data_IF_271816321495
#
_entry.id   IF_271816321495
#
_cell.length_a   1.000
_cell.length_b   1.000
_cell.length_c   1.000
_cell.angle_alpha   90.00
_cell.angle_beta   90.00
_cell.angle_gamma   90.00
#
_symmetry.space_group_name_H-M   'P 1'
#
loop_
_entity.id
_entity.type
_entity.pdbx_description
1 polymer ?
#
# COMPACT_ATOMS: atom_id res chain seq x y z
N UNK A 1 -12.91 3.07 9.80
CA UNK A 1 -11.99 2.29 10.14
C UNK A 1 -10.48 3.24 9.69
N UNK A 2 -9.54 2.77 10.17
CA UNK A 2 -8.34 3.20 10.24
C UNK A 2 -7.12 2.27 9.75
N UNK A 3 -6.15 2.52 8.59
CA UNK A 3 -4.92 1.70 8.76
C UNK A 3 -3.95 2.64 8.97
N UNK A 4 -3.09 2.58 9.40
CA UNK A 4 -1.38 2.86 9.50
C UNK A 4 -0.46 2.58 10.02
N UNK A 5 0.19 3.01 9.21
CA UNK A 5 2.01 2.00 9.32
C UNK A 5 2.85 3.27 9.98
N UNK A 6 3.89 3.12 10.73
CA UNK A 6 4.83 3.37 11.33
C UNK A 6 6.01 2.99 10.78
N UNK A 7 6.29 2.32 9.67
CA UNK A 7 7.40 1.84 8.92
C UNK A 7 7.93 2.92 7.91
N UNK A 8 8.64 3.11 7.28
CA UNK A 8 9.43 3.78 6.60
C UNK A 8 9.14 3.26 4.82
N UNK A 9 7.71 3.42 4.62
CA UNK A 9 6.92 2.97 3.58
C UNK A 9 5.49 3.62 3.82
N UNK A 10 5.23 4.13 1.98
CA UNK A 10 4.05 4.22 1.72
C UNK A 10 2.93 3.49 1.79
N UNK A 11 2.26 4.00 2.65
CA UNK A 11 0.26 2.80 2.63
C UNK A 11 -0.64 2.99 1.52
N UNK A 12 -1.06 2.10 0.84
CA UNK A 12 -2.17 2.11 0.21
C UNK A 12 -3.03 0.98 0.14
N UNK A 13 -4.44 1.53 0.45
CA UNK A 13 -5.38 0.42 0.51
C UNK A 13 -6.51 0.94 -1.05
N UNK A 14 -6.73 -0.57 -1.40
CA UNK A 14 -7.66 -0.57 -2.52
C UNK A 14 -8.73 -1.11 -1.84
N UNK A 15 -9.96 -0.65 -2.17
CA UNK A 15 -11.70 -1.17 -2.45
C UNK A 15 -11.63 -2.47 -3.02
N UNK A 16 -12.60 -2.98 -3.11
CA UNK A 16 -13.32 -4.13 -3.84
C UNK A 16 -13.16 -3.81 -5.22
N UNK A 17 -13.79 -2.67 -5.62
CA UNK A 17 -14.00 -1.71 -6.36
C UNK A 17 -12.57 -0.98 -7.31
N UNK A 18 -11.67 -1.77 -6.97
CA UNK A 18 -10.50 -0.58 -6.88
C UNK A 18 -10.17 0.51 -6.79
N UNK A 19 -10.93 1.49 -6.22
CA UNK A 19 -10.99 2.53 -5.93
C UNK A 19 -9.92 2.85 -4.54
N UNK A 20 -8.69 3.90 -4.63
CA UNK A 20 -7.45 3.55 -3.98
C UNK A 20 -7.76 4.82 -2.89
N UNK A 21 -6.60 4.69 -1.60
CA UNK A 21 -6.38 5.87 -0.98
C UNK A 21 -4.98 5.36 -0.46
N UNK A 22 -3.50 6.62 -0.49
CA UNK A 22 -2.73 6.14 -0.52
C UNK A 22 -2.20 7.70 -0.59
N UNK A 23 -0.58 7.99 -0.95
CA UNK A 23 -0.17 9.15 -0.87
C UNK A 23 -0.58 10.11 -1.80
N UNK A 24 -0.56 9.69 -2.57
CA UNK A 24 -1.37 10.42 -4.08
C UNK A 24 -2.84 11.14 -3.91
N UNK A 25 -3.68 11.10 -3.04
CA UNK A 25 -5.00 11.22 -2.32
C UNK A 25 -5.53 9.59 -2.11
N UNK A 26 -7.02 10.21 -2.31
CA UNK A 26 -8.20 9.14 -1.75
C UNK A 26 -9.35 9.27 -2.54
N UNK A 27 -9.50 8.07 -3.28
CA UNK A 27 -10.67 7.93 -4.19
C UNK A 27 -11.65 6.91 -3.85
N UNK A 28 -11.55 6.65 -2.47
CA UNK A 28 -12.41 5.54 -2.33
C UNK A 28 -13.39 6.69 -0.75
N UNK A 29 -14.78 6.66 -1.73
CA UNK A 29 -15.62 7.88 -1.33
C UNK A 29 -15.54 8.01 0.42
N UNK A 30 -15.50 9.00 0.43
CA UNK A 30 -15.43 9.50 2.29
C UNK A 30 -14.23 8.65 3.19
N UNK A 31 -12.98 8.39 2.39
CA UNK A 31 -11.64 8.13 2.77
C UNK A 31 -11.13 9.41 2.39
N UNK A 32 -10.30 9.78 3.66
CA UNK A 32 -8.97 10.43 3.72
C UNK A 32 -7.59 10.20 4.09
N UNK A 33 -6.37 10.99 3.98
CA UNK A 33 -5.32 10.76 4.30
C UNK A 33 -4.56 11.64 5.53
N UNK A 34 -4.19 10.97 6.18
CA UNK A 34 -3.15 11.53 7.04
C UNK A 34 -1.89 11.33 7.19
N UNK A 35 -0.71 12.40 7.35
CA UNK A 35 0.86 11.97 7.92
C UNK A 35 0.51 12.82 9.09
N UNK A 36 1.43 11.68 9.74
CA UNK A 36 2.10 12.26 10.98
C UNK A 36 3.81 11.95 11.06
N UNK A 37 4.48 12.67 11.92
CA UNK A 37 5.63 13.00 12.24
C UNK A 37 6.15 11.13 12.41
N UNK A 38 6.75 10.34 11.49
CA UNK A 38 7.11 8.82 11.42
C UNK A 38 5.83 8.13 11.01
N UNK A 39 4.71 8.32 9.90
CA UNK A 39 4.20 6.97 9.56
C UNK A 39 2.94 7.99 8.68
N UNK A 40 1.94 7.09 8.03
CA UNK A 40 0.91 7.61 7.21
C UNK A 40 -0.41 6.52 8.03
N UNK A 41 -1.46 7.47 8.20
CA UNK A 41 -2.93 6.51 8.28
C UNK A 41 -3.73 7.02 6.98
N UNK A 42 -4.73 6.19 6.85
CA UNK A 42 -5.64 6.25 6.29
C UNK A 42 -6.86 5.71 6.71
N UNK A 43 -7.84 6.97 6.58
CA UNK A 43 -8.89 6.56 7.18
C UNK A 43 -9.86 6.20 6.22
N UNK A 44 -10.59 5.35 6.37
CA UNK A 44 -11.64 4.45 5.43
C UNK A 44 -13.53 4.53 6.05
N UNK A 45 -14.14 4.77 5.09
CA UNK A 45 -16.01 5.10 5.49
C UNK A 45 -16.20 3.83 6.12
N UNK A 46 -17.18 4.04 6.90
CA UNK A 46 -17.73 3.45 7.56
C UNK A 46 -18.65 2.14 6.74
N UNK A 47 -18.23 1.02 6.65
CA UNK A 47 -18.61 -0.48 6.30
C UNK A 47 -20.17 -0.78 6.53
N UNK A 48 -20.59 -0.87 5.15
CA UNK A 48 -22.21 -1.26 5.53
C UNK A 48 -22.36 -2.70 5.18
N UNK A 49 -21.24 -3.76 5.67
CA UNK A 49 -21.11 -5.24 5.49
C UNK A 49 -20.13 -5.90 5.42
N UNK A 50 -19.62 -6.62 4.93
CA UNK A 50 -18.29 -7.30 4.86
C UNK A 50 -17.58 -7.05 3.72
N UNK A 51 -16.89 -6.61 3.68
CA UNK A 51 -15.49 -6.20 2.58
C UNK A 51 -13.92 -6.58 3.19
N UNK A 52 -13.57 -6.90 1.47
CA UNK A 52 -12.10 -7.13 1.75
C UNK A 52 -11.10 -5.87 1.00
N UNK A 53 -10.51 -5.19 1.58
CA UNK A 53 -9.32 -4.58 1.36
C UNK A 53 -7.99 -5.35 0.85
N UNK A 54 -7.48 -4.65 -0.44
CA UNK A 54 -6.03 -5.13 -0.36
C UNK A 54 -5.29 -4.11 0.10
N UNK A 55 -4.04 -4.49 0.74
CA UNK A 55 -3.41 -3.25 1.33
C UNK A 55 -2.07 -3.54 0.79
N UNK A 56 -1.02 -2.27 0.41
CA UNK A 56 -0.32 -2.45 -0.18
C UNK A 56 1.01 -1.64 0.79
N UNK A 57 1.80 -1.91 0.46
CA UNK A 57 3.40 -1.36 1.66
C UNK A 57 4.43 -1.09 0.47
N UNK A 58 4.73 0.47 0.04
CA UNK A 58 5.66 0.59 -0.56
C UNK A 58 7.16 0.87 0.22
N UNK A 59 8.18 0.04 0.20
CA UNK A 59 8.83 0.40 0.98
C UNK A 59 10.20 1.47 0.91
N UNK A 60 10.35 2.66 1.01
CA UNK A 60 10.85 3.15 1.31
C UNK A 60 12.94 3.38 1.76
N UNK A 61 12.63 3.00 2.53
CA UNK A 61 14.07 2.58 3.44
C UNK A 61 13.78 1.28 4.71
N UNK A 62 15.12 0.39 4.77
CA UNK A 62 15.27 -0.64 5.52
C UNK A 62 14.85 -0.18 7.03
N UNK A 63 13.55 -0.02 7.55
CA UNK A 63 13.38 0.42 8.68
C UNK A 63 12.02 -0.54 8.83
N UNK A 64 12.24 -1.13 10.43
CA UNK A 64 11.10 -1.64 11.08
C UNK A 64 10.03 -1.23 11.43
N UNK A 65 9.19 -1.46 10.95
CA UNK A 65 7.96 -0.82 11.55
C UNK A 65 6.39 -1.79 12.21
N UNK A 66 5.56 -1.01 12.22
CA UNK A 66 3.92 -1.63 12.24
C UNK A 66 2.98 -1.46 11.57
N UNK A 67 2.04 -2.24 11.11
CA UNK A 67 0.87 -2.31 10.50
C UNK A 67 -0.07 -2.29 11.41
N UNK A 68 -1.21 -1.31 11.53
CA UNK A 68 -2.36 -1.29 12.83
C UNK A 68 -3.45 -1.24 11.99
N UNK A 69 -4.26 -1.63 11.95
CA UNK A 69 -5.35 -1.58 11.60
C UNK A 69 -6.26 -1.65 12.87
N UNK A 70 -7.20 -0.19 12.99
CA UNK A 70 -8.16 0.30 14.32
C UNK A 70 -9.42 0.55 13.71
N UNK A 71 -10.80 -0.32 14.09
CA UNK A 71 -11.89 0.12 14.64
C UNK A 71 -12.37 0.88 15.33
N UNK A 72 -13.19 1.77 14.74
CA UNK A 72 -13.70 3.09 15.47
C UNK A 72 -15.17 2.84 15.39
N UNK A 73 -15.99 3.56 16.54
CA UNK A 73 -17.65 3.82 16.90
C UNK A 73 -17.04 4.93 17.60
N UNK A 74 -17.50 5.97 16.19
CA UNK A 74 -17.25 7.49 16.52
C UNK A 74 -16.11 7.97 17.09
N UNK A 75 -15.43 8.46 18.52
CA UNK A 75 -14.20 8.91 18.90
C UNK A 75 -13.70 7.10 19.50
N UNK A 76 -14.28 6.39 20.01
CA UNK A 76 -13.96 5.12 20.59
C UNK A 76 -13.68 4.00 19.72
N UNK A 77 -11.95 3.95 20.46
CA UNK A 77 -12.17 2.51 19.57
C UNK A 77 -12.52 1.54 20.11
N UNK A 78 -12.52 0.67 18.84
CA UNK A 78 -13.40 -1.03 19.34
C UNK A 78 -12.27 -1.60 19.32
N UNK A 79 -11.05 -1.54 18.28
CA UNK A 79 -10.23 -3.39 18.35
C UNK A 79 -9.55 -2.41 17.20
N UNK A 80 -8.07 -3.00 17.87
CA UNK A 80 -6.87 -2.99 16.59
C UNK A 80 -6.45 -3.78 16.62
N UNK A 81 -5.33 -4.51 15.59
CA UNK A 81 -5.02 -5.34 14.90
C UNK A 81 -3.44 -4.94 14.70
N UNK A 82 -2.30 -5.11 15.09
CA UNK A 82 -1.18 -4.82 14.88
C UNK A 82 -0.35 -6.29 14.21
N UNK A 83 0.54 -6.20 13.01
CA UNK A 83 1.28 -6.38 12.61
C UNK A 83 2.95 -5.83 12.11
N UNK A 84 3.85 -6.52 12.98
CA UNK A 84 5.36 -6.31 12.63
C UNK A 84 5.76 -6.50 11.15
N UNK A 85 6.34 -5.52 10.19
CA UNK A 85 6.49 -5.30 9.08
C UNK A 85 8.53 -4.43 8.83
N UNK A 86 8.61 -4.81 8.05
CA UNK A 86 9.98 -4.28 7.38
C UNK A 86 10.26 -4.65 6.12
N UNK A 87 9.60 -3.74 5.67
CA UNK A 87 9.82 -2.88 4.05
C UNK A 87 11.57 -2.78 3.77
N UNK A 88 11.87 -3.61 2.41
CA UNK A 88 13.32 -2.88 1.69
C UNK A 88 12.57 -1.92 1.10
N UNK A 89 13.82 -1.32 0.40
CA UNK A 89 13.74 -0.26 -0.48
C UNK A 89 13.27 -0.77 -1.62
N UNK A 90 12.10 -0.10 -2.43
CA UNK A 90 12.07 -0.70 -3.74
C UNK A 90 10.93 -1.99 -3.21
N UNK A 91 10.43 -2.29 -2.25
CA UNK A 91 9.49 -3.52 -1.84
C UNK A 91 8.39 -3.18 -1.78
N UNK A 92 7.08 -4.03 -2.82
CA UNK A 92 6.11 -4.21 -2.38
C UNK A 92 5.75 -5.12 -1.34
N UNK A 93 5.14 -5.61 -0.17
CA UNK A 93 4.28 -6.00 0.49
C UNK A 93 2.59 -5.45 0.45
N UNK A 94 2.18 -7.13 0.30
CA UNK A 94 0.52 -6.94 0.31
C UNK A 94 0.12 -7.77 1.59
N UNK A 95 -0.95 -7.66 2.03
CA UNK A 95 -2.10 -7.92 3.03
C UNK A 95 -3.56 -7.91 2.67
N UNK A 96 -4.38 -8.87 2.59
CA UNK A 96 -5.69 -9.20 2.74
C UNK A 96 -5.91 -7.95 3.75
N UNK A 97 -6.77 -7.18 4.16
CA UNK A 97 -7.72 -6.86 5.27
C UNK A 97 -9.31 -7.27 4.95
N UNK A 98 -10.01 -8.60 5.71
CA UNK A 98 -10.75 -8.91 5.99
C UNK A 98 -11.89 -7.86 7.10
N UNK A 99 -13.24 -7.21 6.38
CA UNK A 99 -13.60 -6.69 7.51
C UNK A 99 -15.37 -7.77 7.42
N UNK A 100 -15.52 -8.14 8.43
CA UNK A 100 -16.68 -8.96 8.42
C UNK A 100 -17.76 -8.66 9.78
N UNK A 101 -19.24 -8.41 9.11
CA UNK A 101 -20.21 -8.65 10.34
C UNK A 101 -19.86 -9.70 11.03
N UNK A 102 -20.40 -9.43 12.60
CA UNK A 102 -20.63 -9.58 13.42
C UNK A 102 -21.89 -9.90 14.32
N UNK A 103 -22.61 -11.52 14.60
CA UNK A 103 -23.53 -11.86 15.38
C UNK A 103 -23.48 -10.66 16.38
N UNK A 104 -23.28 -10.09 16.46
CA UNK A 104 -23.42 -9.05 18.03
C UNK A 104 -23.52 -7.68 17.83
N UNK A 105 -23.76 -7.06 16.14
CA UNK A 105 -23.80 -6.19 15.89
C UNK A 105 -22.69 -5.32 16.02
N UNK A 106 -21.41 -5.78 16.17
CA UNK A 106 -20.20 -5.31 15.78
C UNK A 106 -19.48 -5.91 13.96
N UNK A 107 -18.07 -5.70 13.68
CA UNK A 107 -17.33 -6.16 12.98
C UNK A 107 -16.18 -6.69 13.55
N UNK A 108 -15.71 -7.82 12.78
CA UNK A 108 -14.49 -8.39 13.17
C UNK A 108 -13.36 -8.20 12.17
N UNK A 109 -12.45 -7.23 12.22
CA UNK A 109 -11.34 -7.42 11.27
C UNK A 109 -10.08 -8.33 11.63
N UNK A 110 -10.10 -8.63 9.94
CA UNK A 110 -8.65 -9.50 10.39
C UNK A 110 -7.40 -9.17 9.18
N UNK A 111 -6.52 -9.37 9.65
CA UNK A 111 -5.49 -8.99 8.55
C UNK A 111 -4.77 -10.03 7.89
N UNK A 112 -4.28 -9.93 7.06
CA UNK A 112 -3.88 -11.53 6.28
C UNK A 112 -2.23 -11.42 6.40
N UNK A 113 -1.63 -12.65 6.10
CA UNK A 113 -0.37 -12.62 5.48
C UNK A 113 0.06 -11.24 5.28
N UNK A 114 1.17 -10.31 5.79
CA UNK A 114 1.90 -9.83 5.26
C UNK A 114 3.41 -10.05 4.25
N UNK A 115 3.14 -10.09 3.29
CA UNK A 115 4.35 -11.01 2.31
C UNK A 115 4.52 -10.47 0.75
N UNK A 116 5.30 -10.59 0.09
CA UNK A 116 5.99 -10.21 -1.48
C UNK A 116 4.50 -10.61 -1.96
N UNK A 117 4.11 -9.69 -3.02
CA UNK A 117 3.15 -10.67 -3.73
C UNK A 117 3.52 -11.78 -4.79
N UNK A 118 2.55 -12.72 -5.03
CA UNK A 118 3.12 -13.63 -5.91
C UNK A 118 2.29 -14.14 -7.21
N UNK A 119 2.87 -14.42 -8.17
CA UNK A 119 1.29 -14.77 -9.44
C UNK A 119 1.12 -16.53 -8.91
N UNK A 120 0.26 -17.12 -9.55
CA UNK A 120 -0.33 -17.96 -9.21
C UNK A 120 0.51 -19.42 -9.32
N UNK A 121 1.74 -19.59 -9.69
CA UNK A 121 2.84 -20.25 -9.84
C UNK A 121 3.86 -20.29 -8.63
N UNK A 122 3.12 -19.19 -7.74
CA UNK A 122 3.97 -18.69 -6.43
C UNK A 122 5.74 -18.22 -6.45
N UNK A 123 6.09 -17.06 -8.25
CA UNK A 123 6.87 -16.71 -8.48
C UNK A 123 7.17 -15.25 -8.03
N UNK A 124 7.56 -14.84 -7.00
CA UNK A 124 7.72 -13.43 -6.41
C UNK A 124 7.42 -12.00 -7.73
N UNK A 125 6.80 -11.01 -7.63
CA UNK A 125 6.21 -10.16 -8.31
C UNK A 125 6.76 -8.49 -7.54
N UNK A 126 8.37 -8.88 -7.97
CA UNK A 126 8.94 -7.55 -7.74
C UNK A 126 8.57 -6.24 -7.82
N UNK A 127 7.55 -6.34 -8.81
CA UNK A 127 7.15 -4.54 -9.67
C UNK A 127 6.08 -4.90 -9.55
N UNK A 128 5.35 -5.68 -9.12
CA UNK A 128 3.60 -5.66 -8.68
C UNK A 128 3.29 -4.45 -7.59
N UNK A 129 3.43 -3.32 -8.22
CA UNK A 129 3.35 -1.95 -7.35
C UNK A 129 1.94 -1.94 -6.77
N UNK A 130 0.82 -2.12 -7.59
CA UNK A 130 -0.70 -1.97 -6.97
C UNK A 130 -1.37 -3.43 -6.18
N UNK A 131 -0.42 -4.17 -6.25
CA UNK A 131 -0.19 -5.44 -5.48
C UNK A 131 -1.54 -6.71 -5.98
N UNK A 132 -2.10 -6.19 -7.82
CA UNK A 132 -3.10 -6.99 -7.67
C UNK A 132 -2.89 -8.02 -8.45
N UNK A 133 -1.51 -8.54 -8.26
CA UNK A 133 -1.17 -9.84 -8.05
C UNK A 133 -0.60 -9.97 -9.62
N UNK A 134 -0.06 -9.34 -10.54
CA UNK A 134 0.41 -9.06 -11.96
C UNK A 134 1.18 -8.12 -11.99
N UNK A 135 2.15 -8.36 -13.01
CA UNK A 135 3.36 -7.25 -13.45
C UNK A 135 2.79 -6.96 -14.99
N UNK A 136 1.95 -5.87 -14.94
CA UNK A 136 0.88 -5.74 -16.09
C UNK A 136 1.06 -4.00 -16.51
N UNK A 137 0.52 -3.47 -17.35
CA UNK A 137 0.04 -1.97 -17.53
C UNK A 137 -0.15 -1.00 -16.39
N UNK A 138 -0.59 -1.21 -15.56
CA UNK A 138 -1.22 -0.63 -14.35
C UNK A 138 -0.01 -0.18 -13.50
N UNK A 139 0.86 -1.24 -13.56
CA UNK A 139 2.57 -1.10 -12.64
C UNK A 139 3.10 -0.24 -13.45
N UNK A 140 3.28 -0.26 -14.69
CA UNK A 140 3.86 0.61 -16.02
C UNK A 140 3.42 2.06 -16.06
N UNK A 141 2.18 2.14 -15.71
CA UNK A 141 1.22 3.51 -15.40
C UNK A 141 2.01 4.34 -13.88
N UNK A 142 1.86 3.77 -13.10
CA UNK A 142 2.34 4.44 -11.81
C UNK A 142 3.72 5.08 -11.77
N UNK A 143 4.92 3.82 -12.02
CA UNK A 143 6.42 4.74 -12.98
C UNK A 143 6.19 5.74 -13.61
N UNK A 144 5.34 5.32 -14.68
CA UNK A 144 5.01 6.36 -15.55
C UNK A 144 4.99 8.12 -15.59
N UNK A 145 4.16 7.37 -14.00
CA UNK A 145 3.69 8.94 -13.44
C UNK A 145 4.09 9.85 -13.49
N UNK A 146 5.50 9.02 -12.93
CA UNK A 146 6.92 10.39 -12.59
C UNK A 146 7.86 10.24 -13.07
N UNK A 147 7.56 9.82 -14.50
CA UNK A 147 8.36 9.97 -15.45
C UNK A 147 9.46 11.50 -15.98
N UNK A 148 10.72 11.31 -15.90
CA UNK A 148 11.24 12.82 -16.06
C UNK A 148 11.26 13.18 -14.92
N UNK A 149 11.18 13.16 -13.83
CA UNK A 149 11.50 13.98 -12.58
C UNK A 149 12.61 13.34 -11.95
N UNK A 150 13.75 14.26 -10.90
CA UNK A 150 14.63 14.02 -10.42
C UNK A 150 14.12 14.43 -8.77
N UNK A 151 14.71 14.34 -8.17
CA UNK A 151 14.87 14.34 -6.48
C UNK A 151 14.35 16.08 -6.42
N UNK A 152 14.85 16.90 -6.81
CA UNK A 152 13.93 18.53 -6.56
C UNK A 152 12.89 18.34 -7.31
N UNK A 153 12.32 17.63 -7.96
CA UNK A 153 10.83 17.85 -8.42
C UNK A 153 9.62 17.70 -8.27
N UNK A 154 8.43 18.46 -7.88
CA UNK A 154 7.71 17.73 -6.65
C UNK A 154 6.93 16.85 -7.43
N UNK A 155 6.77 16.03 -8.33
CA UNK A 155 6.06 14.94 -9.06
C UNK A 155 7.44 13.89 -8.94
N UNK A 156 8.72 13.77 -8.10
CA UNK A 156 9.51 12.64 -7.67
C UNK A 156 9.15 11.78 -6.79
N UNK A 157 9.05 10.85 -6.82
CA UNK A 157 8.85 9.83 -5.70
C UNK A 157 9.84 8.97 -5.60
N UNK A 158 10.93 9.01 -5.13
CA UNK A 158 11.90 8.04 -4.63
C UNK A 158 11.85 6.51 -4.91
N UNK A 159 10.14 6.11 -4.18
CA UNK A 159 9.95 4.76 -4.94
C UNK A 159 10.49 4.18 -6.11
N UNK A 160 10.06 4.88 -7.36
CA UNK A 160 10.19 4.49 -8.31
C UNK A 160 11.71 4.62 -8.93
N UNK A 161 12.51 5.65 -8.68
CA UNK A 161 14.08 5.61 -8.73
C UNK A 161 14.90 4.35 -8.62
N UNK A 162 14.82 3.07 -9.69
CA UNK A 162 15.60 1.71 -9.05
C UNK A 162 16.40 1.19 -9.15
N UNK A 163 16.91 2.35 -9.67
CA UNK A 163 18.61 2.22 -9.84
C UNK A 163 19.09 2.98 -8.97
N UNK A 164 18.74 4.22 -8.18
CA UNK A 164 19.33 5.14 -7.00
C UNK A 164 19.72 6.12 -7.54
N UNK A 165 19.58 6.64 -9.01
CA UNK A 165 20.55 7.61 -9.83
C UNK A 165 20.03 9.18 -9.73
N UNK A 166 18.55 8.93 -8.76
CA UNK A 166 18.27 10.10 -8.49
C UNK A 166 17.25 10.40 -9.28
N UNK A 167 16.99 10.17 -10.49
CA UNK A 167 16.30 10.46 -11.50
C UNK A 167 15.51 9.36 -11.45
N UNK A 168 13.65 9.49 -11.82
CA UNK A 168 13.08 8.18 -12.62
C UNK A 168 13.21 8.38 -14.01
N UNK A 169 13.64 7.38 -14.91
CA UNK A 169 14.07 7.46 -16.24
C UNK A 169 13.48 6.71 -17.28
N UNK A 170 13.69 6.18 -18.43
CA UNK A 170 13.56 4.77 -19.08
C UNK A 170 13.97 3.38 -18.63
N UNK A 171 14.98 3.56 -17.61
CA UNK A 171 15.73 2.49 -17.33
C UNK A 171 14.83 2.25 -15.55
N UNK A 172 14.19 3.06 -15.25
CA UNK A 172 13.06 2.28 -13.79
C UNK A 172 12.00 1.82 -14.95
N UNK A 173 11.55 2.44 -15.91
CA UNK A 173 10.30 1.57 -16.37
C UNK A 173 10.44 0.35 -17.12
N UNK A 174 11.76 0.43 -17.54
CA UNK A 174 12.45 -1.11 -18.29
C UNK A 174 12.74 -2.34 -17.47
N UNK A 175 12.89 -1.80 -15.85
CA UNK A 175 12.95 -3.00 -14.80
C UNK A 175 11.66 -3.39 -14.55
N UNK A 176 10.52 -2.76 -14.61
CA UNK A 176 9.24 -3.33 -14.53
C UNK A 176 9.18 -3.99 -15.51
N UNK A 177 8.86 -3.74 -16.61
CA UNK A 177 8.72 -4.46 -17.90
C UNK A 177 9.77 -5.35 -18.79
N UNK A 178 11.00 -5.64 -18.14
CA UNK A 178 11.52 -6.67 -18.09
C UNK A 178 11.64 -7.55 -17.40
N UNK A 179 10.48 -7.39 -15.77
CA UNK A 179 10.44 -8.23 -14.54
C UNK A 179 12.36 -8.42 -14.31
N UNK A 180 13.28 -7.20 -14.53
CA UNK A 180 14.45 -7.38 -13.70
C UNK A 180 14.30 -6.79 -12.29
N UNK A 181 14.94 -8.01 -11.60
CA UNK A 181 14.65 -7.60 -10.00
C UNK A 181 16.56 -7.38 -10.01
N UNK A 182 16.57 -5.91 -9.51
CA UNK A 182 17.99 -5.57 -8.97
C UNK A 182 18.97 -6.93 -8.28
#
# INVERSE_FOLDING_TARGET
MSVSTDAAADLLVYAPDESSAGRDGAEIPGSFVEFSDGGQSIHLPKLDGDADYRLVLRGLENEAGTLTVRRHLGLAELSAETKDVRPEPHQVLTADISVSASDDGGAVISIGDIAVPKSGDGTPLHHDMNGDGKIDAGDIEMVSSCWNTCEDDPGYDSFFDFDDDGCITVLDIMAVSSGHTP
#
